data_IF_714552860143
#
_entry.id   IF_714552860143
#
_cell.length_a   1.000
_cell.length_b   1.000
_cell.length_c   1.000
_cell.angle_alpha   90.00
_cell.angle_beta   90.00
_cell.angle_gamma   90.00
#
_symmetry.space_group_name_H-M   'P 1'
#
loop_
_entity.id
_entity.type
_entity.pdbx_description
1 polymer ?
#
# COMPACT_ATOMS: atom_id res chain seq x y z
N UNK A 1 -6.75 0.09 -8.99
CA UNK A 1 -6.98 -0.22 -7.95
C UNK A 1 -6.14 -0.33 -7.23
N UNK A 2 -6.92 0.50 -5.76
CA UNK A 2 -5.84 0.80 -4.61
C UNK A 2 -5.92 0.15 -3.73
N UNK A 3 -4.98 -1.19 -2.98
CA UNK A 3 -5.54 -1.97 -1.36
C UNK A 3 -4.57 -0.99 -0.48
N UNK A 4 -4.81 -1.23 0.37
CA UNK A 4 -4.10 -0.86 1.86
C UNK A 4 -4.86 -1.11 2.84
N UNK A 5 -3.89 -0.87 3.86
CA UNK A 5 -4.83 -1.13 5.49
C UNK A 5 -5.44 -0.26 6.52
N UNK A 6 -5.46 0.44 5.83
CA UNK A 6 -6.22 1.82 6.65
C UNK A 6 -7.48 1.84 5.95
N UNK A 7 -8.26 1.28 6.69
CA UNK A 7 -9.86 1.66 6.51
C UNK A 7 -10.39 2.97 6.40
N UNK A 8 -10.05 3.78 7.43
CA UNK A 8 -10.35 5.24 7.36
C UNK A 8 -9.59 5.88 6.37
N UNK A 9 -8.54 5.57 5.50
CA UNK A 9 -7.84 6.08 4.21
C UNK A 9 -8.84 5.89 2.97
N UNK A 10 -8.63 4.70 3.25
CA UNK A 10 -9.33 4.07 1.78
C UNK A 10 -11.11 4.60 1.94
N UNK A 11 -12.23 4.70 3.00
CA UNK A 11 -12.79 5.41 3.14
C UNK A 11 -12.82 6.41 2.46
N UNK A 12 -12.23 7.60 3.34
CA UNK A 12 -12.15 9.14 3.23
C UNK A 12 -11.99 9.31 1.36
N UNK A 13 -10.74 8.69 0.56
CA UNK A 13 -10.64 8.98 -0.38
C UNK A 13 -11.46 7.77 -1.55
N UNK A 14 -12.53 7.21 -1.21
CA UNK A 14 -13.38 6.23 -1.93
C UNK A 14 -14.67 7.14 -1.64
N UNK A 15 -14.97 7.77 -0.94
CA UNK A 15 -16.13 8.77 -0.80
C UNK A 15 -15.65 10.53 -0.87
N UNK A 16 -14.49 10.30 -1.42
CA UNK A 16 -13.66 12.18 -1.44
C UNK A 16 -14.37 12.94 -0.53
N UNK A 17 -14.18 12.32 0.97
CA UNK A 17 -14.35 13.11 1.99
C UNK A 17 -12.76 13.98 2.34
N UNK A 18 -13.23 15.31 2.62
CA UNK A 18 -11.99 16.47 2.93
C UNK A 18 -11.72 15.69 4.25
N UNK A 19 -9.82 15.57 4.61
CA UNK A 19 -10.02 15.25 6.51
C UNK A 19 -10.49 17.24 7.01
N UNK A 20 -10.79 16.41 8.17
CA UNK A 20 -10.77 17.86 9.31
C UNK A 20 -9.23 18.52 9.48
N UNK A 21 -8.74 17.37 9.69
CA UNK A 21 -6.87 17.40 10.21
C UNK A 21 -6.51 18.54 9.05
N UNK A 22 -6.64 19.81 9.38
CA UNK A 22 -5.67 21.03 8.06
C UNK A 22 -4.27 20.50 7.82
N UNK A 23 -3.73 19.87 8.64
CA UNK A 23 -2.30 19.04 7.97
C UNK A 23 -2.27 18.49 6.90
N UNK A 24 -3.56 17.65 6.77
CA UNK A 24 -3.40 16.28 6.06
C UNK A 24 -4.17 16.89 4.85
N UNK A 25 -5.08 17.92 4.49
CA UNK A 25 -5.39 18.61 3.58
C UNK A 25 -4.39 18.83 2.44
N UNK A 26 -3.33 19.05 2.25
CA UNK A 26 -2.77 19.66 1.34
C UNK A 26 -1.90 17.59 0.71
N UNK A 27 -2.10 16.59 1.28
CA UNK A 27 -1.71 15.11 0.95
C UNK A 27 -3.25 14.96 0.06
N UNK A 28 -4.23 15.18 1.17
CA UNK A 28 -5.28 14.65 0.34
C UNK A 28 -5.82 14.90 -0.89
N UNK A 29 -5.48 16.15 -0.89
CA UNK A 29 -5.76 16.85 -2.29
C UNK A 29 -4.54 16.60 -3.29
N UNK A 30 -3.33 16.43 -2.78
CA UNK A 30 -2.75 15.51 -3.73
C UNK A 30 -2.57 14.47 -4.58
N UNK A 31 -3.04 13.44 -3.35
CA UNK A 31 -3.29 12.21 -3.17
C UNK A 31 -4.47 11.81 -4.52
N UNK A 32 -5.63 12.35 -4.22
CA UNK A 32 -6.72 12.44 -5.00
C UNK A 32 -6.71 12.76 -6.64
N UNK A 33 -5.75 14.25 -6.51
CA UNK A 33 -5.68 14.09 -7.97
C UNK A 33 -4.45 13.34 -9.05
N UNK A 34 -4.19 12.37 -7.79
CA UNK A 34 -3.06 11.35 -8.43
C UNK A 34 -4.56 10.29 -8.78
N UNK A 35 -5.22 9.66 -7.69
CA UNK A 35 -6.09 8.76 -7.81
C UNK A 35 -6.62 9.25 -8.94
N UNK A 36 -7.52 10.09 -8.94
CA UNK A 36 -7.94 10.55 -10.36
C UNK A 36 -7.33 10.72 -12.16
N UNK A 37 -5.84 10.84 -11.78
CA UNK A 37 -5.00 10.57 -12.71
C UNK A 37 -4.83 9.04 -13.49
N UNK A 38 -4.82 8.09 -12.57
CA UNK A 38 -4.41 6.67 -12.41
C UNK A 38 -5.74 6.27 -12.63
N UNK A 39 -7.04 6.52 -12.87
CA UNK A 39 -8.01 6.06 -13.07
C UNK A 39 -8.56 5.15 -12.19
N UNK A 40 -8.51 5.43 -10.61
CA UNK A 40 -8.53 4.38 -9.80
C UNK A 40 -10.09 4.07 -9.79
N UNK A 41 -10.18 3.41 -9.83
CA UNK A 41 -12.03 2.38 -9.84
C UNK A 41 -12.01 1.83 -8.42
N UNK A 42 -11.13 1.37 -7.72
CA UNK A 42 -11.90 0.61 -6.67
C UNK A 42 -10.47 1.25 -5.07
N UNK A 43 -11.31 1.09 -4.44
CA UNK A 43 -9.95 1.09 -3.12
C UNK A 43 -10.60 0.04 -2.01
N UNK A 44 -9.96 -0.95 -1.82
CA UNK A 44 -9.96 -1.94 -1.07
C UNK A 44 -9.28 -2.26 -0.11
N UNK A 45 -9.83 -2.34 1.35
CA UNK A 45 -9.35 -2.86 2.57
C UNK A 45 -8.17 -3.94 2.70
N UNK A 46 -7.84 -3.89 3.17
CA UNK A 46 -7.10 -5.39 3.75
C UNK A 46 -6.05 -5.51 4.89
N UNK A 47 -6.44 -6.15 5.72
CA UNK A 47 -5.60 -6.79 6.75
C UNK A 47 -4.22 -5.88 6.90
N UNK A 48 -3.80 -5.97 7.57
CA UNK A 48 -2.39 -5.32 8.12
C UNK A 48 -1.44 -6.25 7.87
N UNK A 49 -1.55 -7.40 8.39
CA UNK A 49 -1.06 -8.91 8.81
C UNK A 49 -0.96 -9.03 6.89
N UNK A 50 -1.72 -8.55 5.89
CA UNK A 50 -1.72 -9.30 4.43
C UNK A 50 -0.96 -7.76 3.48
N UNK A 51 -0.87 -6.58 4.39
CA UNK A 51 -0.19 -5.49 3.91
C UNK A 51 1.60 -5.56 4.00
N UNK A 52 2.25 -6.80 4.17
CA UNK A 52 3.42 -6.93 4.58
C UNK A 52 4.36 -5.98 3.59
N UNK A 53 4.44 -5.90 2.27
CA UNK A 53 4.88 -5.33 1.82
C UNK A 53 5.79 -3.81 1.98
N UNK A 54 4.23 -3.37 2.06
CA UNK A 54 4.32 -1.37 2.21
C UNK A 54 4.72 -0.98 3.48
N UNK A 55 3.94 -2.68 5.04
CA UNK A 55 4.41 -2.11 6.29
C UNK A 55 5.74 -2.41 6.14
N UNK A 56 6.74 -3.00 5.73
CA UNK A 56 7.96 -3.31 5.37
C UNK A 56 8.93 -2.02 4.86
N UNK A 57 8.51 -1.59 4.13
CA UNK A 57 8.91 -0.50 3.43
C UNK A 57 8.95 0.47 4.69
N UNK A 58 7.89 1.01 4.72
CA UNK A 58 7.38 2.00 5.99
C UNK A 58 8.16 2.11 7.01
N UNK A 59 8.75 0.67 7.57
CA UNK A 59 9.39 0.58 8.92
C UNK A 59 10.96 0.85 7.93
N UNK A 60 11.04 0.08 6.88
CA UNK A 60 12.56 0.45 6.48
C UNK A 60 13.03 1.82 6.04
N UNK A 61 11.93 2.56 5.42
CA UNK A 61 11.95 4.16 5.18
C UNK A 61 12.32 4.93 6.28
N UNK A 62 11.86 4.57 7.49
CA UNK A 62 11.62 5.05 9.02
C UNK A 62 12.91 4.98 9.52
N UNK A 63 13.99 3.70 9.41
CA UNK A 63 15.09 3.31 10.09
C UNK A 63 15.95 4.40 9.50
N UNK A 64 16.00 4.43 8.06
CA UNK A 64 16.99 4.76 7.13
C UNK A 64 16.55 6.89 6.46
N UNK A 65 16.02 7.18 8.04
CA UNK A 65 15.62 8.41 7.35
C UNK A 65 17.11 9.37 6.87
N UNK A 66 16.72 9.62 5.37
CA UNK A 66 17.53 10.73 4.38
C UNK A 66 18.34 9.77 3.61
N UNK A 67 18.17 8.54 3.36
CA UNK A 67 18.71 7.64 2.34
C UNK A 67 17.71 7.46 1.49
N UNK A 68 17.68 7.64 0.00
CA UNK A 68 16.90 7.13 -1.25
C UNK A 68 18.13 6.05 -1.85
N UNK A 69 17.15 4.94 -1.59
CA UNK A 69 17.44 3.94 -2.30
C UNK A 69 16.58 4.01 -3.72
N UNK A 70 17.26 3.90 -4.94
CA UNK A 70 16.83 3.69 -6.25
C UNK A 70 17.36 2.44 -7.00
N UNK A 71 16.32 1.45 -7.29
CA UNK A 71 16.83 -0.19 -7.61
C UNK A 71 16.56 -0.26 -9.28
N UNK A 72 17.70 -0.15 -10.40
CA UNK A 72 17.09 -0.17 -11.73
C UNK A 72 16.74 -1.71 -12.12
N UNK A 73 15.89 -1.88 -12.76
CA UNK A 73 15.65 -3.56 -13.21
C UNK A 73 16.51 -3.67 -14.02
N UNK A 74 17.71 -3.04 -14.80
CA UNK A 74 18.56 -3.99 -14.92
C UNK A 74 19.12 -4.70 -14.62
N UNK A 75 19.60 -6.49 -15.06
CA UNK A 75 20.39 -7.19 -14.36
C UNK A 75 21.74 -7.20 -14.19
N UNK A 76 22.19 -7.42 -12.80
CA UNK A 76 23.37 -7.23 -12.22
C UNK A 76 23.41 -7.59 -11.12
N UNK A 77 23.40 -8.56 -10.15
CA UNK A 77 24.07 -9.65 -9.75
C UNK A 77 23.94 -8.97 -8.59
N UNK A 78 23.62 -7.87 -7.60
CA UNK A 78 23.57 -7.71 -6.12
C UNK A 78 21.90 -6.87 -6.47
N UNK A 79 21.03 -7.74 -6.40
CA UNK A 79 19.61 -6.91 -6.16
C UNK A 79 20.00 -6.83 -4.41
N UNK A 80 19.91 -5.59 -4.30
CA UNK A 80 20.47 -4.65 -2.77
C UNK A 80 19.26 -5.94 -1.58
N UNK A 81 19.89 -6.39 -0.64
CA UNK A 81 19.05 -7.24 0.16
C UNK A 81 17.67 -7.16 0.47
N UNK A 82 17.44 -5.61 0.65
CA UNK A 82 16.21 -4.81 0.34
C UNK A 82 15.27 -5.33 -0.61
N UNK A 83 15.68 -5.90 -2.01
CA UNK A 83 15.04 -5.97 -3.28
C UNK A 83 14.73 -7.25 -3.27
N UNK A 84 15.24 -8.29 -2.82
CA UNK A 84 15.15 -9.51 -2.68
C UNK A 84 13.73 -10.27 -1.49
N UNK A 85 14.18 -9.51 -0.15
CA UNK A 85 13.26 -9.43 0.79
C UNK A 85 11.54 -8.82 0.60
N UNK A 86 12.08 -7.38 -0.31
CA UNK A 86 10.44 -6.83 -1.00
C UNK A 86 9.75 -7.78 -1.84
N UNK A 87 10.78 -8.45 -2.95
CA UNK A 87 9.80 -9.40 -3.70
C UNK A 87 9.56 -10.35 -3.25
N UNK A 88 9.62 -10.91 -2.23
CA UNK A 88 9.29 -12.20 -1.02
C UNK A 88 7.73 -11.59 -1.41
N UNK A 89 7.66 -10.58 -0.18
CA UNK A 89 6.32 -9.89 0.26
C UNK A 89 5.52 -9.60 -0.54
N UNK A 90 5.68 -8.99 -1.80
CA UNK A 90 5.06 -8.31 -2.86
C UNK A 90 4.82 -9.21 -3.60
N UNK A 91 5.07 -11.04 -4.05
CA UNK A 91 4.18 -12.28 -4.42
C UNK A 91 3.10 -12.48 -3.34
N UNK A 92 3.50 -12.57 -2.08
CA UNK A 92 2.46 -12.96 -1.01
C UNK A 92 1.71 -11.97 -0.68
N UNK A 93 1.56 -10.91 -0.87
CA UNK A 93 0.22 -9.78 -0.74
C UNK A 93 -0.47 -10.12 -2.63
N UNK A 94 0.40 -9.49 -3.10
CA UNK A 94 -0.19 -10.09 -4.34
C UNK A 94 -1.35 -10.60 -4.39
N UNK A 95 -0.69 -12.43 -4.61
CA UNK A 95 -0.74 -13.66 -4.26
C UNK A 95 -2.35 -13.87 -3.90
N UNK A 96 -2.69 -13.31 -2.69
CA UNK A 96 -3.71 -13.46 -1.73
C UNK A 96 -4.29 -12.35 -2.09
N UNK A 97 -4.60 -10.75 -2.49
CA UNK A 97 -5.40 -10.33 -2.85
C UNK A 97 -5.84 -10.74 -4.52
N UNK A 98 -5.21 -11.21 -5.42
CA UNK A 98 -5.69 -12.04 -6.48
C UNK A 98 -6.39 -13.26 -6.06
N UNK A 99 -6.47 -14.08 -5.07
CA UNK A 99 -7.00 -15.59 -5.03
C UNK A 99 -8.43 -14.62 -4.41
N UNK A 100 -8.51 -13.56 -3.87
CA UNK A 100 -9.92 -12.93 -3.17
C UNK A 100 -10.75 -12.53 -4.12
N UNK A 101 -10.09 -11.86 -5.62
CA UNK A 101 -10.90 -11.11 -6.24
C UNK A 101 -11.81 -12.82 -7.21
N UNK A 102 -10.85 -13.73 -7.09
CA UNK A 102 -11.55 -14.73 -7.58
C UNK A 102 -12.41 -15.25 -6.93
N UNK A 103 -12.08 -15.53 -5.74
CA UNK A 103 -13.28 -16.34 -4.83
C UNK A 103 -14.44 -15.67 -4.25
N UNK A 104 -14.56 -13.80 -4.58
CA UNK A 104 -15.54 -13.13 -3.82
C UNK A 104 -15.27 -13.33 -2.10
N UNK A 105 -14.33 -14.07 -1.61
CA UNK A 105 -14.42 -14.03 0.03
C UNK A 105 -14.05 -12.82 0.28
N UNK A 106 -14.84 -12.26 1.67
CA UNK A 106 -14.78 -11.24 2.56
C UNK A 106 -13.44 -11.40 3.48
N UNK A 107 -12.71 -10.54 3.37
CA UNK A 107 -11.66 -10.14 4.63
C UNK A 107 -11.71 -9.67 6.01
N UNK A 108 -11.99 -10.79 6.76
CA UNK A 108 -12.29 -10.71 7.93
C UNK A 108 -11.00 -10.21 8.72
N UNK A 109 -10.97 -8.98 9.27
CA UNK A 109 -9.94 -8.88 9.85
C UNK A 109 -10.42 -9.22 11.41
N UNK A 110 -9.94 -10.18 12.22
CA UNK A 110 -9.87 -10.18 13.10
C UNK A 110 -9.21 -8.75 13.97
N UNK A 111 -10.37 -8.32 15.32
CA UNK A 111 -9.90 -7.47 16.08
C UNK A 111 -8.77 -8.28 16.65
N UNK A 112 -7.49 -7.84 16.59
CA UNK A 112 -6.67 -8.23 17.73
C UNK A 112 -6.57 -7.51 18.70
N UNK A 113 -7.48 -7.68 19.60
CA UNK A 113 -6.91 -6.85 21.16
C UNK A 113 -5.35 -6.58 21.51
#
# INVERSE_FOLDING_TARGET
>A
HVVGDSALVLDMMSQRRRPQATTLVHWYQTTRRLADLCEVVSWTHHCRRHNKAAGWLAKFGNVDRGRSYMTSAEAGKLAAPIAVGLEQLLRGDFSRWLNRQRTGEGEVCGLTE
#
